data_IF_578691918451
#
_entry.id   IF_578691918451
#
_cell.length_a   1.000
_cell.length_b   1.000
_cell.length_c   1.000
_cell.angle_alpha   90.00
_cell.angle_beta   90.00
_cell.angle_gamma   90.00
#
_symmetry.space_group_name_H-M   'P 1'
#
loop_
_entity.id
_entity.type
_entity.pdbx_description
1 polymer ?
#
# COMPACT_ATOMS: atom_id res chain seq x y z
N UNK A 1 7.98 8.77 14.98
CA UNK A 1 7.35 8.36 15.87
C UNK A 1 7.31 9.32 17.34
N UNK A 2 6.28 9.33 18.07
CA UNK A 2 6.79 10.15 19.42
C UNK A 2 7.06 9.09 20.34
N UNK A 3 8.09 9.43 21.09
CA UNK A 3 8.59 8.55 22.59
C UNK A 3 7.40 8.44 23.56
N UNK A 4 6.47 9.14 23.63
CA UNK A 4 5.39 8.63 24.63
C UNK A 4 4.84 7.56 23.73
N UNK A 5 4.50 7.52 23.07
CA UNK A 5 3.12 6.86 22.50
C UNK A 5 3.83 5.25 22.46
N UNK A 6 5.47 5.27 22.09
CA UNK A 6 5.61 4.16 22.16
C UNK A 6 5.99 3.69 23.51
N UNK A 7 6.15 4.30 24.18
CA UNK A 7 6.11 3.84 26.16
C UNK A 7 4.39 3.40 26.20
N UNK A 8 3.53 4.15 26.06
CA UNK A 8 2.35 3.68 25.91
C UNK A 8 1.86 1.91 25.59
N UNK A 9 2.52 1.87 24.20
CA UNK A 9 2.09 0.45 23.00
C UNK A 9 3.09 -0.34 24.12
N UNK A 10 4.32 -0.30 24.42
CA UNK A 10 4.68 -1.01 24.97
C UNK A 10 4.55 -1.35 26.54
N UNK A 11 3.72 -0.72 27.34
CA UNK A 11 2.87 -0.87 28.66
C UNK A 11 1.18 -1.41 28.51
N UNK A 12 1.13 -1.82 27.07
CA UNK A 12 -0.46 -2.41 26.91
C UNK A 12 -0.18 -4.12 27.10
N UNK A 13 -1.24 -4.52 27.23
CA UNK A 13 -1.66 -5.92 27.22
C UNK A 13 -2.09 -6.81 25.69
N UNK A 14 -1.85 -7.65 25.49
CA UNK A 14 -1.87 -8.21 24.19
C UNK A 14 -3.50 -8.45 23.86
N UNK A 15 -4.58 -8.21 24.56
CA UNK A 15 -5.70 -8.15 24.53
C UNK A 15 -5.70 -6.59 23.89
N UNK A 16 -5.56 -5.24 24.56
CA UNK A 16 -5.62 -4.11 24.44
C UNK A 16 -5.10 -3.56 22.84
N UNK A 17 -3.46 -4.54 22.07
CA UNK A 17 -2.83 -4.39 21.41
C UNK A 17 -3.69 -5.06 19.94
N UNK A 18 -4.33 -6.12 20.40
CA UNK A 18 -5.29 -6.91 19.34
C UNK A 18 -6.10 -6.11 17.85
N UNK A 19 -6.94 -5.21 18.68
CA UNK A 19 -7.63 -4.52 18.27
C UNK A 19 -7.62 -3.03 17.90
N UNK A 20 -6.13 -2.31 17.81
CA UNK A 20 -5.55 -1.53 16.95
C UNK A 20 -4.99 -2.39 15.84
N UNK A 21 -4.17 -3.89 16.10
CA UNK A 21 -3.49 -4.98 14.93
C UNK A 21 -4.36 -5.22 13.98
N UNK A 22 -5.33 -5.37 14.33
CA UNK A 22 -7.00 -5.78 13.47
C UNK A 22 -6.78 -4.57 12.39
N UNK A 23 -7.10 -3.50 12.90
CA UNK A 23 -7.67 -2.25 12.22
C UNK A 23 -6.29 -1.82 10.93
N UNK A 24 -5.23 -2.12 11.32
CA UNK A 24 -4.05 -1.93 10.74
C UNK A 24 -3.90 -2.72 9.74
N UNK A 25 -4.07 -4.19 10.10
CA UNK A 25 -4.30 -5.30 8.92
C UNK A 25 -5.38 -4.86 8.03
N UNK A 26 -6.36 -4.19 8.50
CA UNK A 26 -7.80 -3.95 7.32
C UNK A 26 -7.11 -2.81 6.68
N UNK A 27 -6.59 -1.67 7.55
CA UNK A 27 -6.40 -0.45 6.45
C UNK A 27 -5.12 -1.30 5.52
N UNK A 28 -4.15 -1.89 5.43
CA UNK A 28 -3.51 -2.73 4.72
C UNK A 28 -3.99 -3.93 3.80
N UNK A 29 -4.87 -3.95 4.18
CA UNK A 29 -5.93 -4.85 2.90
C UNK A 29 -6.71 -4.18 2.05
N UNK A 30 -7.20 -3.02 2.72
CA UNK A 30 -8.07 -2.05 1.75
C UNK A 30 -6.72 -1.02 0.83
N UNK A 31 -5.69 -0.74 1.40
CA UNK A 31 -4.80 -0.14 0.42
C UNK A 31 -4.59 -0.96 -0.50
N UNK A 32 -4.23 -2.19 -0.70
CA UNK A 32 -3.51 -3.26 -1.23
C UNK A 32 -4.67 -3.73 -2.46
N UNK A 33 -6.13 -3.62 -1.84
CA UNK A 33 -7.10 -4.07 -2.68
C UNK A 33 -7.38 -3.08 -3.69
N UNK A 34 -7.10 -1.70 -3.39
CA UNK A 34 -7.60 -0.64 -4.24
C UNK A 34 -6.08 -0.62 -5.30
N UNK A 35 -5.00 -0.67 -4.59
CA UNK A 35 -3.94 -1.05 -6.13
C UNK A 35 -3.96 -1.96 -6.66
N UNK A 36 -4.73 -3.21 -6.25
CA UNK A 36 -4.52 -4.60 -7.07
C UNK A 36 -5.92 -3.95 -8.15
N UNK A 37 -7.08 -3.29 -7.74
CA UNK A 37 -8.21 -2.51 -8.80
C UNK A 37 -7.81 -1.69 -9.22
N UNK A 38 -6.99 -1.27 -9.60
CA UNK A 38 -6.26 0.62 -9.82
C UNK A 38 -6.17 -0.38 -11.83
N UNK A 39 -6.14 -1.62 -12.22
CA UNK A 39 -6.06 -2.25 -13.12
C UNK A 39 -5.17 -1.28 -14.53
N UNK A 40 -5.20 -1.71 -15.88
CA UNK A 40 -3.91 -1.04 -16.24
C UNK A 40 -4.38 0.28 -16.72
N UNK A 41 -4.10 1.27 -16.41
CA UNK A 41 -4.02 2.82 -16.96
C UNK A 41 -4.50 3.02 -18.53
N UNK A 42 -5.71 3.73 -18.73
CA UNK A 42 -5.30 3.65 -20.65
C UNK A 42 -4.42 4.26 -21.16
N UNK A 43 -3.89 5.42 -20.53
CA UNK A 43 -2.30 5.79 -20.91
C UNK A 43 -1.24 5.90 -19.92
N UNK A 44 0.28 6.06 -20.22
CA UNK A 44 1.43 6.00 -19.27
C UNK A 44 1.23 7.09 -18.45
N UNK A 45 0.63 6.85 -17.08
CA UNK A 45 0.52 7.84 -16.00
C UNK A 45 1.77 9.27 -16.16
N UNK A 46 3.08 8.45 -16.89
CA UNK A 46 3.89 9.56 -16.84
C UNK A 46 4.69 10.32 -18.23
N UNK A 47 4.19 9.85 -19.55
CA UNK A 47 4.42 10.36 -20.40
C UNK A 47 3.01 10.61 -21.41
N UNK A 48 1.48 10.09 -20.82
CA UNK A 48 0.27 10.21 -21.58
C UNK A 48 0.15 9.19 -23.21
N UNK A 49 1.36 8.88 -23.37
CA UNK A 49 1.40 7.80 -24.31
C UNK A 49 0.60 6.72 -24.25
N UNK A 50 0.32 5.97 -25.54
CA UNK A 50 -0.59 5.06 -25.70
C UNK A 50 0.44 3.58 -25.37
N UNK A 51 1.78 3.48 -25.73
CA UNK A 51 2.74 3.26 -25.57
C UNK A 51 3.83 2.48 -24.35
N UNK A 52 3.01 1.94 -23.10
CA UNK A 52 3.89 1.70 -22.24
C UNK A 52 3.18 0.15 -21.81
N UNK A 53 4.18 -0.41 -21.14
CA UNK A 53 4.37 -1.49 -20.34
C UNK A 53 4.18 -1.95 -19.02
N UNK A 54 3.49 -2.92 -18.62
CA UNK A 54 3.61 -3.43 -17.04
C UNK A 54 5.05 -4.13 -16.96
N UNK A 55 5.61 -3.32 -15.88
CA UNK A 55 6.91 -4.00 -15.80
C UNK A 55 7.26 -4.94 -14.72
N UNK A 56 6.07 -5.07 -14.24
CA UNK A 56 6.01 -6.38 -12.89
C UNK A 56 5.19 -5.02 -11.61
N UNK A 57 5.47 -5.90 -10.86
CA UNK A 57 4.87 -5.38 -9.03
C UNK A 57 6.08 -4.71 -8.51
N UNK A 58 5.98 -3.96 -7.74
CA UNK A 58 6.52 -3.18 -6.25
C UNK A 58 6.17 -4.74 -5.12
N UNK A 59 7.20 -3.89 -4.03
CA UNK A 59 7.21 -4.56 -2.74
C UNK A 59 6.07 -4.37 -2.02
N UNK A 60 4.72 -3.45 -2.38
CA UNK A 60 3.41 -3.53 -1.93
C UNK A 60 2.55 -3.89 -2.93
N UNK A 61 3.14 -5.10 -3.62
CA UNK A 61 2.25 -5.61 -4.72
C UNK A 61 1.32 -4.79 -5.83
N UNK A 62 1.40 -3.30 -5.92
CA UNK A 62 1.41 -2.68 -7.26
C UNK A 62 1.70 -2.72 -8.30
N UNK A 63 1.33 -2.79 -9.36
CA UNK A 63 1.53 -3.01 -10.92
C UNK A 63 2.60 -1.80 -11.34
N UNK A 64 3.66 -1.71 -12.01
CA UNK A 64 4.57 -1.11 -11.92
C UNK A 64 4.62 -0.93 -13.33
N UNK A 65 4.55 0.36 -14.12
CA UNK A 65 4.27 0.82 -15.17
C UNK A 65 5.96 1.36 -15.96
N UNK A 66 5.95 0.72 -17.27
CA UNK A 66 7.49 1.36 -18.02
C UNK A 66 6.63 1.85 -19.23
N UNK A 67 7.12 3.40 -18.94
CA UNK A 67 7.10 4.62 -20.50
C UNK A 67 7.74 4.10 -21.38
N UNK A 68 7.75 4.00 -23.10
CA UNK A 68 8.37 3.66 -24.17
C UNK A 68 8.71 4.54 -24.62
N UNK A 69 8.86 6.23 -24.01
CA UNK A 69 8.74 7.34 -24.65
C UNK A 69 10.20 7.79 -23.71
#
# INVERSE_FOLDING_TARGET
MDPMILQQIAKMGIADKRAPGERLKALIAKKMAGSALAGTPKRCPRCKSVSFYCKGYDAHGSQRWKCCS
#
